data_IF_175627956209
#
_entry.id   IF_175627956209
#
_cell.length_a   1.000
_cell.length_b   1.000
_cell.length_c   1.000
_cell.angle_alpha   90.00
_cell.angle_beta   90.00
_cell.angle_gamma   90.00
#
_symmetry.space_group_name_H-M   'P 1'
#
loop_
_entity.id
_entity.type
_entity.pdbx_description
1 polymer ?
#
# COMPACT_ATOMS: atom_id res chain seq x y z
N UNK A 1 -6.40 -0.96 -3.52
CA UNK A 1 -5.68 -1.71 -2.11
C UNK A 1 -4.60 -2.54 -2.81
N UNK A 2 -3.37 -2.34 -3.39
CA UNK A 2 -2.41 -2.76 -3.60
C UNK A 2 -1.13 -2.15 -2.97
N UNK A 3 -0.45 -3.43 -1.90
CA UNK A 3 0.63 -3.51 -0.99
C UNK A 3 1.93 -4.09 -2.17
N UNK A 4 3.03 -2.99 -2.50
CA UNK A 4 3.95 -3.01 -2.71
C UNK A 4 4.92 -4.24 -2.48
N UNK A 5 5.19 -4.69 -4.04
CA UNK A 5 5.74 -5.99 -3.66
C UNK A 5 5.32 -7.58 -3.10
N UNK A 6 4.28 -7.36 -2.82
CA UNK A 6 2.91 -8.83 -2.82
C UNK A 6 2.09 -9.30 -3.74
N UNK A 7 1.81 -8.26 -4.55
CA UNK A 7 1.03 -8.64 -5.46
C UNK A 7 1.51 -9.00 -7.02
N UNK A 8 2.09 -9.90 -7.20
CA UNK A 8 3.21 -10.37 -8.57
C UNK A 8 1.73 -11.49 -9.55
N UNK A 9 1.52 -11.46 -10.48
CA UNK A 9 0.58 -12.17 -11.13
C UNK A 9 1.17 -13.61 -11.07
N UNK A 10 0.88 -14.34 -11.61
CA UNK A 10 1.13 -16.05 -11.51
C UNK A 10 0.71 -16.21 -13.20
N UNK A 11 1.53 -16.67 -14.05
CA UNK A 11 1.26 -16.91 -15.42
C UNK A 11 0.04 -17.91 -15.25
N UNK A 12 -1.08 -18.23 -16.50
CA UNK A 12 -1.93 -18.84 -16.87
C UNK A 12 -1.80 -20.45 -16.68
N UNK A 13 -0.34 -20.40 -17.43
CA UNK A 13 -0.02 -21.86 -17.66
C UNK A 13 0.44 -22.69 -16.81
N UNK A 14 1.13 -21.66 -15.72
CA UNK A 14 2.44 -22.11 -14.47
C UNK A 14 1.02 -21.86 -13.18
N UNK A 15 1.42 -23.47 -12.09
CA UNK A 15 0.91 -23.55 -10.58
C UNK A 15 1.51 -22.40 -10.18
N UNK A 16 1.19 -22.13 -8.78
CA UNK A 16 1.38 -21.08 -7.99
C UNK A 16 2.62 -21.86 -6.71
N UNK A 17 3.53 -21.21 -6.73
CA UNK A 17 4.34 -21.99 -5.92
C UNK A 17 5.37 -20.70 -5.03
N UNK A 18 6.17 -21.56 -3.94
CA UNK A 18 6.96 -20.73 -3.39
C UNK A 18 7.81 -20.28 -3.96
N UNK A 19 8.65 -21.26 -4.97
CA UNK A 19 9.45 -20.21 -6.07
C UNK A 19 9.41 -19.49 -6.64
N UNK A 20 7.89 -19.67 -6.95
CA UNK A 20 7.98 -18.51 -8.31
C UNK A 20 7.08 -17.19 -8.02
N UNK A 21 6.66 -17.34 -6.50
CA UNK A 21 5.51 -16.22 -6.28
C UNK A 21 5.84 -16.02 -4.81
N UNK A 22 6.23 -14.32 -4.17
CA UNK A 22 6.70 -14.20 -2.91
C UNK A 22 5.14 -14.22 -2.21
N UNK A 23 4.48 -14.14 -2.39
CA UNK A 23 2.76 -14.13 -1.71
C UNK A 23 3.31 -15.32 -0.50
N UNK A 24 2.86 -15.07 0.73
CA UNK A 24 3.22 -15.77 2.40
C UNK A 24 1.79 -15.71 2.75
N UNK A 25 0.67 -16.23 3.18
CA UNK A 25 -0.54 -16.35 4.03
C UNK A 25 -0.14 -15.39 5.11
N UNK A 26 1.18 -16.26 6.06
CA UNK A 26 1.19 -15.55 7.42
C UNK A 26 1.85 -14.35 7.47
N UNK A 27 2.72 -14.05 6.36
CA UNK A 27 2.81 -12.85 6.59
C UNK A 27 1.55 -11.58 5.83
N UNK A 28 0.94 -11.89 4.60
CA UNK A 28 -0.13 -11.34 4.09
C UNK A 28 -1.36 -11.13 5.00
N UNK A 29 -1.79 -12.13 5.52
CA UNK A 29 -2.79 -12.44 6.41
C UNK A 29 -2.64 -13.35 8.08
N UNK A 30 -1.59 -13.01 8.82
CA UNK A 30 -1.89 -13.53 9.77
C UNK A 30 -3.21 -13.41 10.71
N UNK A 31 -3.68 -14.49 11.37
CA UNK A 31 -4.27 -13.56 12.67
C UNK A 31 -4.29 -12.33 12.97
N UNK A 32 -5.79 -11.54 13.34
CA UNK A 32 -5.64 -10.41 13.41
C UNK A 32 -4.80 -9.44 12.45
N UNK A 33 -4.45 -10.24 11.17
CA UNK A 33 -3.49 -9.27 10.07
C UNK A 33 -4.95 -7.88 10.34
N UNK A 34 -3.88 -6.45 9.71
CA UNK A 34 -4.57 -5.45 9.79
C UNK A 34 -3.95 -4.14 8.91
N UNK A 35 -4.90 -3.29 8.14
CA UNK A 35 -4.37 -2.29 7.52
C UNK A 35 -4.94 -0.91 8.09
N UNK A 36 -4.56 0.06 8.17
CA UNK A 36 -4.66 1.31 9.08
C UNK A 36 -4.31 2.31 8.47
N UNK A 37 -5.24 3.31 7.88
CA UNK A 37 -5.00 4.72 7.52
C UNK A 37 -5.43 5.89 8.41
N UNK A 38 -4.36 6.61 8.47
CA UNK A 38 -4.42 7.87 9.49
C UNK A 38 -4.34 9.13 9.04
N UNK A 39 -5.28 9.73 8.69
CA UNK A 39 -5.45 11.05 8.35
C UNK A 39 -5.25 11.89 9.48
N UNK A 40 -4.48 12.96 8.77
CA UNK A 40 -3.85 14.36 10.00
C UNK A 40 -4.30 15.30 8.93
N UNK A 41 -4.93 16.36 9.58
CA UNK A 41 -5.02 17.60 9.16
C UNK A 41 -4.16 19.11 9.23
N UNK A 42 -3.99 20.02 8.39
CA UNK A 42 -3.35 21.24 8.65
C UNK A 42 -4.06 22.40 8.00
N UNK A 43 -4.55 23.02 8.53
CA UNK A 43 -5.66 24.09 8.11
C UNK A 43 -6.47 23.14 7.08
N UNK A 44 -6.31 23.26 5.61
CA UNK A 44 -7.43 22.67 4.50
C UNK A 44 -6.71 21.55 4.19
N UNK A 45 -5.20 21.43 4.43
CA UNK A 45 -4.30 20.34 3.75
C UNK A 45 -4.61 19.04 4.81
N UNK A 46 -4.67 17.37 3.88
CA UNK A 46 -4.71 16.43 4.40
C UNK A 46 -3.92 15.50 3.67
N UNK A 47 -3.26 15.19 4.89
CA UNK A 47 -2.22 13.81 4.41
C UNK A 47 -2.27 12.49 4.78
N UNK A 48 -2.33 11.69 4.63
CA UNK A 48 -2.48 10.55 4.94
C UNK A 48 -0.89 9.39 4.74
N UNK A 49 -1.46 8.04 6.24
CA UNK A 49 -0.34 7.62 6.48
C UNK A 49 -0.55 6.20 6.66
N UNK A 50 -0.25 4.71 6.31
CA UNK A 50 -0.53 3.59 6.19
C UNK A 50 0.18 2.72 7.52
N UNK A 51 -0.64 2.01 7.91
CA UNK A 51 0.45 0.78 8.58
C UNK A 51 -0.28 0.02 8.10
N UNK A 52 0.61 -1.60 8.20
CA UNK A 52 0.11 -2.43 7.45
C UNK A 52 0.79 -3.68 8.35
N UNK A 53 0.01 -4.52 8.68
CA UNK A 53 0.17 -5.34 10.28
C UNK A 53 0.98 -4.51 11.21
N UNK A 54 0.71 -3.34 11.63
CA UNK A 54 1.20 -2.04 12.39
C UNK A 54 2.87 -1.73 12.18
N UNK A 55 2.77 -1.44 10.98
CA UNK A 55 4.23 -1.17 9.81
C UNK A 55 3.66 -0.60 9.34
N UNK A 56 4.40 0.54 9.62
CA UNK A 56 4.78 1.53 8.48
C UNK A 56 5.32 1.68 7.33
N UNK A 57 4.19 1.61 6.22
CA UNK A 57 4.62 0.80 5.00
C UNK A 57 3.49 1.84 3.57
N UNK A 58 4.61 1.82 2.70
CA UNK A 58 4.13 2.82 1.25
C UNK A 58 3.11 2.38 0.87
N UNK A 59 2.21 3.14 0.07
CA UNK A 59 1.16 3.07 -0.85
C UNK A 59 1.98 2.17 -2.01
N UNK A 60 1.00 1.71 -2.64
CA UNK A 60 1.53 1.06 -4.22
C UNK A 60 2.53 2.20 -4.86
N UNK A 61 3.37 1.61 -5.67
CA UNK A 61 4.44 2.32 -6.73
C UNK A 61 3.70 3.29 -7.25
N UNK A 62 2.14 3.73 -8.23
CA UNK A 62 1.31 4.08 -8.60
C UNK A 62 1.22 5.62 -8.35
N UNK A 63 1.59 5.29 -6.85
CA UNK A 63 0.98 6.55 -5.66
C UNK A 63 2.31 7.49 -5.45
N UNK A 64 3.58 7.21 -6.03
CA UNK A 64 4.83 7.45 -5.21
C UNK A 64 4.61 9.20 -5.96
N UNK A 65 4.13 9.48 -6.38
CA UNK A 65 4.00 11.02 -6.97
C UNK A 65 3.15 11.78 -5.78
N UNK A 66 2.36 11.10 -5.27
CA UNK A 66 1.55 11.95 -4.00
C UNK A 66 2.43 12.08 -2.44
N UNK A 67 3.78 11.59 -2.73
CA UNK A 67 4.49 11.50 -1.05
C UNK A 67 4.63 13.33 -0.90
N UNK A 68 4.66 13.52 0.35
CA UNK A 68 4.54 14.82 0.76
C UNK A 68 6.04 15.54 0.48
N UNK A 69 7.09 14.43 0.68
CA UNK A 69 8.20 14.58 0.86
C UNK A 69 8.90 13.38 0.04
N UNK A 70 10.46 13.49 -0.36
CA UNK A 70 11.22 12.31 -0.72
C UNK A 70 11.63 11.43 0.50
N UNK A 71 11.25 10.63 0.46
CA UNK A 71 11.67 9.25 1.67
C UNK A 71 10.64 9.02 2.77
N UNK A 72 9.83 10.16 2.32
CA UNK A 72 7.98 10.39 3.27
C UNK A 72 7.49 8.69 3.42
N UNK A 73 6.44 8.34 3.95
CA UNK A 73 5.31 7.64 4.49
C UNK A 73 4.26 8.27 4.01
N UNK A 74 3.98 9.64 4.42
CA UNK A 74 3.03 10.58 4.49
C UNK A 74 2.47 11.15 3.07
N UNK A 75 1.64 10.52 2.34
CA UNK A 75 0.81 11.55 0.90
C UNK A 75 -0.17 12.20 1.06
N UNK A 76 -0.31 13.05 0.39
CA UNK A 76 -1.22 14.16 -0.14
C UNK A 76 -2.32 13.08 -0.62
N UNK A 77 -3.60 13.39 0.68
CA UNK A 77 -5.04 13.08 0.23
C UNK A 77 -5.28 13.21 -0.99
N UNK A 78 -5.33 14.01 -1.48
CA UNK A 78 -5.92 13.91 -3.02
C UNK A 78 -4.87 13.53 -3.97
N UNK A 79 -3.71 13.69 -4.22
CA UNK A 79 -3.06 13.01 -4.78
C UNK A 79 -3.16 11.34 -4.69
N UNK A 80 -3.34 11.04 -3.62
CA UNK A 80 -3.57 9.53 -3.11
C UNK A 80 -5.29 9.20 -3.78
N UNK A 81 -6.29 10.15 -3.47
CA UNK A 81 -7.44 9.87 -4.33
C UNK A 81 -7.02 9.38 -5.77
N UNK A 82 -6.44 9.95 -6.44
CA UNK A 82 -6.25 10.55 -7.97
C UNK A 82 -5.78 9.12 -8.01
N UNK A 83 -4.17 8.59 -7.74
CA UNK A 83 -3.35 7.66 -7.84
C UNK A 83 -4.24 6.38 -7.59
N UNK A 84 -5.84 6.01 -7.00
CA UNK A 84 -6.16 5.30 -7.18
C UNK A 84 -7.47 5.47 -7.66
N UNK A 85 -7.51 6.35 -8.71
CA UNK A 85 -8.84 6.42 -9.78
C UNK A 85 -10.22 7.06 -9.59
N UNK A 86 -9.73 7.72 -7.83
CA UNK A 86 -11.12 8.27 -7.16
C UNK A 86 -11.02 9.76 -7.88
N UNK A 87 -12.63 10.61 -8.16
CA UNK A 87 -12.72 11.99 -8.57
C UNK A 87 -13.16 12.69 -6.76
#
# INVERSE_FOLDING_TARGET
MNLKNVFVPTPQAQTYTYASNPWRGDQVSPMAANMQWDVYRNGSRLIVKMLYNERETDFQAACDGAKIAPGSHFYDYAGLKQCYGYQ
#
